data_IF_957291090453
#
_entry.id   IF_957291090453
#
_cell.length_a   1.000
_cell.length_b   1.000
_cell.length_c   1.000
_cell.angle_alpha   90.00
_cell.angle_beta   90.00
_cell.angle_gamma   90.00
#
_symmetry.space_group_name_H-M   'P 1'
#
loop_
_entity.id
_entity.type
_entity.pdbx_description
1 polymer ?
#
# COMPACT_ATOMS: atom_id res chain seq x y z
N UNK A 1 -23.44 12.09 -12.63
CA UNK A 1 -24.07 11.24 -13.25
C UNK A 1 -23.12 10.08 -12.32
N UNK A 2 -23.94 9.21 -11.81
CA UNK A 2 -22.70 8.04 -11.19
C UNK A 2 -22.38 7.30 -12.03
N UNK A 3 -21.25 7.35 -11.67
CA UNK A 3 -20.39 6.17 -12.70
C UNK A 3 -19.97 5.45 -12.14
N UNK A 4 -21.30 4.05 -12.91
CA UNK A 4 -21.04 2.77 -12.31
C UNK A 4 -19.89 2.12 -12.12
N UNK A 5 -19.24 1.93 -11.17
CA UNK A 5 -17.95 0.74 -10.91
C UNK A 5 -18.21 -0.58 -11.87
N UNK A 6 -17.33 -1.19 -12.39
CA UNK A 6 -17.47 -2.50 -12.94
C UNK A 6 -17.42 -3.55 -12.41
N UNK A 7 -17.25 -3.08 -10.69
CA UNK A 7 -17.40 -4.06 -9.52
C UNK A 7 -18.57 -3.84 -8.62
N UNK A 8 -19.59 -4.86 -8.66
CA UNK A 8 -20.16 -4.59 -7.78
C UNK A 8 -19.54 -5.86 -6.33
N UNK A 9 -19.26 -5.43 -5.79
CA UNK A 9 -18.79 -6.70 -4.57
C UNK A 9 -19.74 -7.41 -3.97
N UNK A 10 -19.85 -8.47 -3.94
CA UNK A 10 -21.27 -9.32 -3.10
C UNK A 10 -21.51 -8.60 -1.71
N UNK A 11 -22.55 -8.64 -1.71
CA UNK A 11 -23.00 -8.30 -0.31
C UNK A 11 -22.52 -9.28 0.94
N UNK A 12 -22.24 -8.39 1.87
CA UNK A 12 -21.10 -9.26 3.30
C UNK A 12 -21.59 -8.56 4.42
N UNK A 13 -21.53 -9.47 5.40
CA UNK A 13 -21.68 -8.62 7.05
C UNK A 13 -20.50 -8.76 7.23
N UNK A 14 -19.22 -9.38 6.46
CA UNK A 14 -17.85 -9.22 7.22
C UNK A 14 -17.42 -7.77 6.92
N UNK A 15 -16.50 -7.37 8.04
CA UNK A 15 -15.88 -5.89 7.95
C UNK A 15 -14.64 -5.84 7.13
N UNK A 16 -13.70 -6.95 7.51
CA UNK A 16 -12.82 -7.28 6.35
C UNK A 16 -13.08 -6.69 4.71
N UNK A 17 -14.20 -7.93 4.65
CA UNK A 17 -14.32 -8.17 3.48
C UNK A 17 -15.21 -6.87 2.75
N UNK A 18 -15.75 -6.16 3.36
CA UNK A 18 -16.35 -4.25 3.36
C UNK A 18 -15.25 -3.45 3.43
N UNK A 19 -14.19 -3.65 3.94
CA UNK A 19 -13.10 -2.53 3.80
C UNK A 19 -12.05 -3.19 1.99
N UNK A 20 -12.09 -4.13 1.90
CA UNK A 20 -11.32 -4.78 0.72
C UNK A 20 -12.60 -4.21 -0.25
N UNK A 21 -13.68 -4.56 -0.17
CA UNK A 21 -14.34 -4.26 -1.04
C UNK A 21 -14.47 -2.80 -1.74
N UNK A 22 -14.43 -2.20 -0.68
CA UNK A 22 -14.32 -0.72 -0.61
C UNK A 22 -12.92 -0.01 -1.19
N UNK A 23 -12.03 -0.65 -1.04
CA UNK A 23 -10.68 0.11 -1.11
C UNK A 23 -10.22 -0.61 -2.50
N UNK A 24 -10.85 -1.60 -2.84
CA UNK A 24 -10.69 -2.18 -3.79
C UNK A 24 -11.86 -1.43 -5.58
N UNK A 25 -12.87 -1.28 -4.93
CA UNK A 25 -13.93 -0.58 -5.57
C UNK A 25 -13.11 1.50 -5.92
N UNK A 26 -12.84 1.32 -4.83
CA UNK A 26 -12.02 3.30 -5.35
C UNK A 26 -10.69 2.85 -6.01
N UNK A 27 -9.80 1.62 -5.83
CA UNK A 27 -8.81 2.04 -7.06
C UNK A 27 -9.40 1.22 -8.57
N UNK A 28 -10.40 0.77 -9.05
CA UNK A 28 -10.94 0.47 -9.54
C UNK A 28 -11.36 1.99 -10.33
N UNK A 29 -12.24 3.06 -9.42
CA UNK A 29 -12.18 4.38 -10.02
C UNK A 29 -11.28 5.21 -9.97
N UNK A 30 -10.22 5.12 -9.54
CA UNK A 30 -9.15 5.81 -10.57
C UNK A 30 -8.50 5.22 -11.40
N UNK A 31 -8.61 3.99 -11.76
CA UNK A 31 -8.16 2.94 -12.72
C UNK A 31 -9.23 3.77 -14.21
N UNK A 32 -10.16 3.77 -14.18
CA UNK A 32 -11.37 4.11 -14.78
C UNK A 32 -11.00 5.51 -15.39
N UNK A 33 -10.54 6.45 -15.17
CA UNK A 33 -10.07 8.07 -15.05
C UNK A 33 -8.72 7.44 -15.82
N UNK A 34 -7.65 6.25 -16.23
CA UNK A 34 -6.44 6.59 -17.41
C UNK A 34 -6.87 6.30 -18.49
N UNK A 35 -6.45 6.79 -19.38
CA UNK A 35 -6.54 6.39 -20.61
C UNK A 35 -6.31 7.79 -22.07
N UNK A 36 -6.00 7.42 -22.94
CA UNK A 36 -4.98 8.85 -23.88
C UNK A 36 -5.87 10.06 -24.26
N UNK A 37 -7.17 9.92 -23.72
CA UNK A 37 -8.24 11.10 -23.32
C UNK A 37 -9.10 11.29 -22.23
N UNK A 38 -8.51 10.55 -21.19
CA UNK A 38 -8.49 10.63 -19.70
C UNK A 38 -7.63 11.95 -18.51
N UNK A 39 -8.67 11.77 -17.60
CA UNK A 39 -7.75 12.92 -16.65
C UNK A 39 -6.50 12.15 -16.26
N UNK A 40 -6.36 11.27 -16.69
CA UNK A 40 -4.98 10.39 -15.70
C UNK A 40 -4.38 9.57 -17.10
N UNK A 41 -2.71 9.13 -17.23
CA UNK A 41 -2.39 8.61 -18.04
C UNK A 41 -2.64 7.28 -18.03
N UNK A 42 -2.47 7.00 -19.54
CA UNK A 42 -3.11 5.23 -19.45
C UNK A 42 -1.89 4.43 -18.88
N UNK A 43 -2.63 3.46 -17.73
CA UNK A 43 -2.14 2.10 -17.54
C UNK A 43 -2.58 1.23 -18.26
N UNK A 44 -2.01 0.22 -18.65
CA UNK A 44 -1.96 -0.97 -19.22
C UNK A 44 -2.31 -2.33 -18.41
N UNK A 45 -1.87 -1.87 -17.07
CA UNK A 45 -2.11 -3.11 -16.09
C UNK A 45 -3.12 -2.86 -14.80
N UNK A 46 -3.57 -3.96 -14.52
CA UNK A 46 -4.49 -3.75 -13.57
C UNK A 46 -4.25 -3.20 -12.45
N UNK A 47 -4.86 -2.37 -10.91
CA UNK A 47 -4.01 -1.95 -10.19
C UNK A 47 -4.03 -3.29 -8.98
N UNK A 48 -3.23 -2.77 -7.91
CA UNK A 48 -2.82 -3.54 -6.94
C UNK A 48 -4.10 -3.60 -6.69
N UNK A 49 -4.73 -4.89 -5.86
CA UNK A 49 -6.00 -4.86 -5.40
C UNK A 49 -5.61 -5.78 -3.24
N UNK A 50 -6.28 -4.97 -2.64
CA UNK A 50 -6.25 -5.47 -1.71
C UNK A 50 -7.19 -6.96 -1.56
N UNK A 51 -6.26 -7.96 -0.80
CA UNK A 51 -6.82 -9.05 -0.24
C UNK A 51 -6.15 -10.13 0.97
N UNK A 52 -6.98 -10.08 1.77
CA UNK A 52 -6.61 -10.68 2.83
C UNK A 52 -6.23 -10.09 4.26
N UNK A 53 -6.82 -8.61 4.45
CA UNK A 53 -6.86 -8.06 5.19
C UNK A 53 -7.54 -8.47 6.66
N UNK A 54 -6.80 -7.80 7.24
CA UNK A 54 -7.70 -7.99 8.62
C UNK A 54 -8.12 -6.71 9.56
N UNK A 55 -8.57 -6.40 10.02
CA UNK A 55 -8.85 -5.15 10.57
C UNK A 55 -8.50 -5.19 11.97
N UNK A 56 -8.53 -5.99 13.00
CA UNK A 56 -8.32 -6.46 14.33
C UNK A 56 -6.92 -6.59 13.96
N UNK A 57 -5.57 -6.36 13.26
CA UNK A 57 -4.20 -6.41 13.11
C UNK A 57 -3.48 -4.79 13.44
N UNK A 58 -2.90 -5.17 14.79
CA UNK A 58 -2.24 -3.80 15.40
C UNK A 58 -1.57 -3.15 14.81
N UNK A 59 -0.61 -4.19 13.36
CA UNK A 59 0.47 -3.92 13.07
C UNK A 59 0.72 -3.40 11.36
N UNK A 60 0.48 -2.33 11.21
CA UNK A 60 0.70 -1.70 9.63
C UNK A 60 1.87 -2.02 9.05
N UNK A 61 2.22 -2.29 7.44
CA UNK A 61 3.36 -1.66 6.92
C UNK A 61 2.95 -1.59 5.54
N UNK A 62 3.68 -0.31 5.25
CA UNK A 62 3.37 0.67 4.06
C UNK A 62 4.68 0.49 3.35
N UNK A 63 4.56 -0.22 2.01
CA UNK A 63 5.58 -0.50 1.06
C UNK A 63 5.66 0.46 -0.34
N UNK A 64 6.04 0.22 -1.08
CA UNK A 64 6.04 0.58 -2.77
C UNK A 64 6.24 -1.06 -3.29
N UNK A 65 4.98 -1.29 -4.21
CA UNK A 65 4.38 -2.24 -4.93
C UNK A 65 5.87 -2.65 -5.45
N UNK A 66 6.07 -3.96 -5.42
CA UNK A 66 7.14 -4.74 -6.14
C UNK A 66 7.02 -4.31 -7.41
N UNK A 67 7.65 -4.44 -8.14
CA UNK A 67 8.21 -4.57 -9.78
C UNK A 67 7.72 -5.70 -10.25
N UNK A 68 6.67 -5.03 -11.12
CA UNK A 68 6.05 -6.13 -12.13
C UNK A 68 6.93 -6.70 -12.46
N UNK A 69 6.69 -8.46 -12.32
CA UNK A 69 7.76 -9.64 -13.35
C UNK A 69 7.06 -10.32 -13.80
N UNK A 70 6.95 -10.69 -15.29
CA UNK A 70 6.07 -11.57 -16.18
C UNK A 70 6.63 -12.62 -15.72
N UNK A 71 8.04 -12.92 -16.33
CA UNK A 71 8.55 -14.26 -15.57
C UNK A 71 7.97 -15.18 -14.31
N UNK A 72 8.08 -14.20 -13.42
CA UNK A 72 7.89 -14.41 -11.83
C UNK A 72 6.39 -15.18 -11.21
N UNK A 73 5.93 -14.08 -12.39
CA UNK A 73 4.33 -13.87 -12.11
C UNK A 73 3.37 -15.09 -13.03
N UNK A 74 4.07 -15.66 -13.84
CA UNK A 74 3.56 -16.71 -14.68
C UNK A 74 3.64 -18.15 -14.01
N UNK A 75 4.46 -18.12 -13.14
CA UNK A 75 4.70 -19.29 -12.42
C UNK A 75 2.92 -19.73 -11.16
N UNK A 76 3.27 -18.57 -10.75
CA UNK A 76 2.50 -18.05 -9.69
C UNK A 76 0.75 -18.00 -10.17
N UNK A 77 0.40 -17.57 -11.63
CA UNK A 77 -0.61 -17.93 -11.96
C UNK A 77 -0.51 -19.01 -12.28
N UNK A 78 -0.71 -20.02 -12.76
CA UNK A 78 -0.33 -21.19 -13.27
C UNK A 78 -0.79 -22.26 -11.60
N UNK A 79 -0.01 -22.20 -10.56
CA UNK A 79 0.09 -22.91 -9.34
C UNK A 79 -1.09 -22.04 -8.08
N UNK A 80 -1.01 -20.87 -8.06
CA UNK A 80 -2.01 -20.38 -7.25
C UNK A 80 -3.98 -19.83 -7.62
N UNK A 81 -3.72 -20.13 -8.76
CA UNK A 81 -5.31 -19.56 -10.17
C UNK A 81 -5.96 -20.23 -10.71
N UNK A 82 -7.25 -20.21 -10.98
CA UNK A 82 -7.52 -20.97 -11.34
C UNK A 82 -7.34 -20.46 -13.61
N UNK A 83 -6.96 -19.22 -13.26
CA UNK A 83 -6.82 -18.48 -15.10
C UNK A 83 -6.23 -19.40 -15.54
N UNK A 84 -6.57 -19.91 -16.90
CA UNK A 84 -6.43 -20.44 -18.18
C UNK A 84 -4.53 -19.36 -18.78
N UNK A 85 -4.77 -18.36 -18.75
CA UNK A 85 -4.08 -17.83 -19.51
C UNK A 85 -2.47 -17.29 -18.64
N UNK A 86 -2.02 -16.19 -19.39
CA UNK A 86 -0.86 -16.08 -18.77
C UNK A 86 -0.55 -14.42 -18.18
N UNK A 87 0.16 -14.01 -17.32
CA UNK A 87 0.56 -13.46 -16.61
C UNK A 87 0.11 -11.64 -17.13
N UNK A 88 0.42 -11.44 -18.39
CA UNK A 88 0.43 -10.61 -19.33
C UNK A 88 -1.53 -10.59 -19.19
N UNK A 89 -1.88 -11.49 -19.83
CA UNK A 89 -3.68 -11.14 -19.88
C UNK A 89 -4.51 -11.65 -18.50
N UNK A 90 -3.67 -11.55 -17.48
CA UNK A 90 -4.84 -11.65 -16.17
C UNK A 90 -4.38 -10.06 -15.96
N UNK A 91 -3.32 -9.35 -16.39
CA UNK A 91 -3.06 -8.11 -15.55
C UNK A 91 -3.56 -7.09 -16.34
N UNK A 92 -4.00 -6.56 -17.51
CA UNK A 92 -4.03 -6.14 -18.81
C UNK A 92 -5.24 -5.35 -18.28
N UNK A 93 -4.96 -4.01 -18.15
CA UNK A 93 -6.22 -3.39 -18.07
C UNK A 93 -7.02 -2.82 -19.57
N UNK A 94 -8.01 -3.09 -19.68
CA UNK A 94 -8.69 -2.43 -20.85
C UNK A 94 -9.80 -1.74 -20.37
N UNK A 95 -10.14 -0.79 -21.02
CA UNK A 95 -11.26 0.38 -20.76
C UNK A 95 -12.50 -0.50 -21.46
N UNK A 96 -12.15 -1.34 -22.28
CA UNK A 96 -13.98 -2.28 -22.66
C UNK A 96 -13.75 -3.17 -21.66
N UNK A 97 -14.67 -3.56 -20.69
CA UNK A 97 -14.67 -4.51 -20.10
C UNK A 97 -15.23 -6.01 -20.30
N UNK A 98 -14.10 -6.76 -20.41
CA UNK A 98 -14.06 -7.90 -21.40
C UNK A 98 -15.14 -8.96 -20.10
N UNK A 99 -16.07 -9.57 -20.75
CA UNK A 99 -16.72 -11.08 -19.85
C UNK A 99 -16.17 -11.44 -18.91
N UNK A 100 -15.13 -11.25 -18.65
CA UNK A 100 -13.93 -12.26 -17.98
C UNK A 100 -13.49 -10.93 -16.56
N UNK A 101 -13.86 -9.89 -16.44
CA UNK A 101 -13.39 -8.61 -15.64
C UNK A 101 -13.62 -9.37 -14.75
N UNK A 102 -14.56 -10.26 -13.65
CA UNK A 102 -15.17 -10.52 -12.82
C UNK A 102 -13.91 -11.50 -12.41
N UNK A 103 -13.64 -12.98 -12.96
CA UNK A 103 -12.82 -13.67 -12.85
C UNK A 103 -11.46 -13.29 -12.46
N UNK A 104 -10.99 -12.47 -13.66
CA UNK A 104 -9.24 -12.04 -13.81
C UNK A 104 -9.63 -11.08 -12.20
N UNK A 105 -10.02 -10.39 -11.80
CA UNK A 105 -10.06 -9.74 -10.24
C UNK A 105 -10.11 -10.47 -9.50
N UNK A 106 -10.52 -11.70 -9.26
CA UNK A 106 -10.80 -12.63 -8.25
C UNK A 106 -9.28 -13.44 -7.88
N UNK A 107 -8.79 -13.86 -9.57
CA UNK A 107 -7.66 -14.11 -9.49
C UNK A 107 -6.69 -13.78 -9.59
N UNK A 108 -6.51 -12.30 -9.05
CA UNK A 108 -5.33 -11.45 -8.70
C UNK A 108 -5.29 -10.81 -7.27
N UNK A 109 -6.71 -11.17 -7.10
CA UNK A 109 -6.92 -11.48 -5.34
C UNK A 109 -6.39 -12.10 -4.68
N UNK A 110 -6.41 -13.79 -5.14
CA UNK A 110 -6.05 -14.74 -4.93
C UNK A 110 -4.33 -15.04 -5.02
N UNK A 111 -3.77 -14.31 -6.33
CA UNK A 111 -2.08 -13.80 -6.29
C UNK A 111 -1.95 -12.97 -4.75
N UNK A 112 -2.63 -11.86 -4.67
CA UNK A 112 -1.95 -10.65 -3.77
C UNK A 112 -2.48 -11.31 -2.16
N UNK A 113 -3.32 -12.17 -1.96
CA UNK A 113 -3.53 -13.19 -0.48
C UNK A 113 -2.09 -13.74 -0.21
N UNK A 114 -1.35 -14.30 -1.44
CA UNK A 114 -0.36 -15.35 -1.43
C UNK A 114 0.74 -14.68 -1.24
N UNK A 115 0.76 -13.04 -1.58
CA UNK A 115 1.93 -12.35 -1.73
C UNK A 115 3.15 -12.78 -0.38
N UNK A 116 2.06 -12.44 0.39
CA UNK A 116 2.90 -12.09 1.57
C UNK A 116 3.72 -13.04 2.27
N UNK A 117 2.80 -14.80 1.90
CA UNK A 117 3.58 -15.91 2.92
C UNK A 117 4.93 -16.22 1.67
N UNK A 118 5.11 -15.71 0.07
CA UNK A 118 5.42 -16.81 -1.53
C UNK A 118 6.44 -15.81 -1.19
N UNK A 119 6.24 -14.24 -1.24
CA UNK A 119 7.80 -13.24 -1.78
C UNK A 119 8.24 -12.93 -0.55
N UNK A 120 9.40 -13.85 0.23
CA UNK A 120 9.67 -13.84 1.42
C UNK A 120 10.73 -13.07 1.29
N UNK A 121 11.72 -12.59 0.12
CA UNK A 121 12.78 -11.95 -0.01
C UNK A 121 12.31 -10.37 0.43
N UNK A 122 10.64 -9.80 -0.16
CA UNK A 122 10.20 -8.91 0.12
C UNK A 122 9.79 -8.49 1.41
N UNK A 123 8.52 -9.66 2.11
CA UNK A 123 7.95 -9.39 3.43
C UNK A 123 8.85 -9.74 4.57
N UNK A 124 10.33 -11.27 4.50
CA UNK A 124 10.40 -11.57 5.34
C UNK A 124 10.99 -10.41 6.19
N UNK A 125 11.77 -9.66 5.36
CA UNK A 125 12.18 -8.79 6.07
C UNK A 125 11.48 -8.05 7.22
N UNK A 126 10.43 -7.46 6.98
CA UNK A 126 9.27 -6.59 6.82
C UNK A 126 8.84 -7.47 8.76
N UNK A 127 8.10 -9.02 8.21
CA UNK A 127 7.73 -9.71 9.56
C UNK A 127 8.89 -9.98 10.28
N UNK A 128 10.03 -9.85 10.01
CA UNK A 128 11.50 -10.43 10.99
C UNK A 128 11.21 -8.78 12.05
N UNK A 129 11.32 -7.84 11.46
CA UNK A 129 11.20 -6.91 12.25
C UNK A 129 9.48 -6.71 13.35
N UNK A 130 8.64 -7.03 12.71
CA UNK A 130 7.23 -7.18 13.73
C UNK A 130 7.51 -8.21 14.87
N UNK A 131 7.83 -9.47 14.21
CA UNK A 131 7.92 -10.54 14.90
C UNK A 131 9.09 -9.86 16.23
N UNK A 132 9.86 -9.26 15.74
CA UNK A 132 11.33 -8.94 16.78
C UNK A 132 10.65 -7.94 18.27
N UNK A 133 9.93 -7.03 17.44
CA UNK A 133 8.47 -6.27 18.57
C UNK A 133 7.02 -6.50 19.46
N UNK A 134 7.51 -8.40 18.89
CA UNK A 134 6.45 -8.91 20.01
C UNK A 134 5.28 -9.37 18.79
N UNK A 135 4.99 -8.69 17.81
CA UNK A 135 3.72 -8.56 16.76
C UNK A 135 4.31 -10.22 15.85
N UNK A 136 2.61 -10.44 16.10
CA UNK A 136 2.53 -12.15 15.19
C UNK A 136 2.02 -11.87 14.19
N UNK A 137 1.22 -10.67 13.40
CA UNK A 137 0.52 -10.56 12.64
C UNK A 137 0.72 -9.00 12.04
N UNK A 138 0.87 -8.65 10.98
CA UNK A 138 0.90 -6.98 10.38
C UNK A 138 -0.35 -7.21 9.00
N UNK A 139 -1.01 -6.16 8.70
CA UNK A 139 -1.23 -5.78 7.25
C UNK A 139 0.07 -5.13 6.23
N UNK A 140 -0.78 -5.02 5.07
CA UNK A 140 0.17 -4.25 4.35
C UNK A 140 -0.39 -3.25 3.37
N UNK A 141 0.36 -2.27 2.85
CA UNK A 141 -0.68 -1.65 2.14
C UNK A 141 0.26 -0.64 1.15
N UNK A 142 0.48 -0.44 -0.32
CA UNK A 142 1.36 -0.18 -0.96
C UNK A 142 0.93 1.19 -1.10
N UNK A 143 1.71 2.49 -1.08
CA UNK A 143 1.67 3.80 -1.40
C UNK A 143 0.49 4.04 -2.57
N UNK A 144 1.24 3.47 -3.79
CA UNK A 144 0.64 3.28 -5.05
C UNK A 144 0.63 1.90 -5.40
N UNK A 145 -0.98 2.32 -6.27
CA UNK A 145 -1.23 0.74 -6.93
C UNK A 145 -0.91 0.49 -8.28
N UNK A 146 -0.31 1.32 -8.91
CA UNK A 146 0.43 1.19 -9.78
C UNK A 146 1.31 0.06 -9.74
N UNK A 147 1.49 -0.93 -11.40
CA UNK A 147 2.18 -1.70 -11.28
C UNK A 147 3.48 -1.70 -12.19
N UNK A 148 4.28 -1.19 -12.42
CA UNK A 148 5.63 -1.15 -13.49
C UNK A 148 7.12 -1.69 -12.67
N UNK A 149 7.13 -2.03 -14.36
CA UNK A 149 8.72 -2.72 -13.68
C UNK A 149 9.79 -1.81 -13.67
N UNK A 150 9.71 -0.30 -14.31
CA UNK A 150 10.43 0.11 -13.94
C UNK A 150 10.21 1.72 -12.77
N UNK A 151 11.17 1.95 -11.93
CA UNK A 151 10.82 2.48 -10.59
C UNK A 151 10.83 4.45 -11.44
N UNK A 152 12.10 4.22 -12.41
CA UNK A 152 11.66 5.69 -13.22
C UNK A 152 10.46 6.29 -13.41
N UNK A 153 10.10 5.21 -14.58
CA UNK A 153 8.68 5.47 -15.06
C UNK A 153 7.19 5.62 -14.00
N UNK A 154 7.62 4.84 -13.11
CA UNK A 154 6.21 4.66 -11.93
C UNK A 154 6.65 6.38 -11.26
N UNK A 155 7.89 6.91 -11.09
CA UNK A 155 8.30 7.84 -10.48
C UNK A 155 7.82 9.29 -11.76
N UNK A 156 8.01 9.13 -12.34
CA UNK A 156 7.49 10.44 -13.38
C UNK A 156 6.07 10.95 -13.53
N UNK A 157 5.34 9.30 -13.36
CA UNK A 157 3.61 9.51 -13.15
C UNK A 157 3.11 9.85 -11.89
N UNK A 158 3.84 9.45 -10.86
CA UNK A 158 3.54 9.12 -8.98
C UNK A 158 3.35 10.85 -8.95
N UNK A 159 4.58 11.08 -9.15
CA UNK A 159 5.45 12.70 -8.58
C UNK A 159 5.22 13.93 -9.59
N UNK A 160 4.88 15.07 -8.76
CA UNK A 160 5.30 16.33 -9.27
C UNK A 160 6.75 16.67 -10.31
N UNK A 161 6.49 17.49 -10.93
CA UNK A 161 7.58 17.81 -11.24
C UNK A 161 8.43 18.70 -10.28
N UNK A 162 9.92 18.53 -10.75
CA UNK A 162 10.34 19.50 -9.33
C UNK A 162 10.17 21.04 -9.52
N UNK A 163 9.22 21.48 -7.78
CA UNK A 163 9.67 22.78 -7.64
C UNK A 163 8.13 22.96 -7.35
N UNK A 164 6.75 22.04 -7.57
CA UNK A 164 5.52 22.31 -6.69
C UNK A 164 5.56 21.65 -5.15
N UNK A 165 4.54 22.39 -4.49
CA UNK A 165 4.24 22.70 -3.02
C UNK A 165 4.40 20.88 -2.75
N UNK A 166 3.24 20.04 -3.44
CA UNK A 166 3.11 18.93 -3.31
C UNK A 166 3.67 18.02 -3.99
N UNK A 167 4.14 16.76 -3.59
CA UNK A 167 5.03 15.64 -3.81
C UNK A 167 4.89 14.88 -5.52
N UNK A 168 3.39 14.83 -5.39
CA UNK A 168 2.58 14.14 -5.89
C UNK A 168 1.96 14.75 -7.28
N UNK A 169 2.16 14.31 -8.19
CA UNK A 169 1.04 14.52 -9.52
C UNK A 169 -0.51 14.20 -9.19
N UNK A 170 -1.61 14.54 -10.04
CA UNK A 170 -2.72 14.74 -9.47
C UNK A 170 -3.02 13.10 -9.55
N UNK A 171 -2.57 12.18 -10.78
CA UNK A 171 -2.65 10.65 -10.35
C UNK A 171 -1.93 10.10 -9.35
N UNK A 172 -0.92 10.69 -8.98
CA UNK A 172 -0.30 9.85 -7.25
C UNK A 172 -0.92 10.95 -6.36
N UNK A 173 -1.95 11.76 -5.87
CA UNK A 173 -2.52 12.35 -5.44
C UNK A 173 -3.45 11.54 -4.68
N UNK A 174 -4.68 11.03 -5.93
CA UNK A 174 -5.49 10.31 -5.48
C UNK A 174 -5.32 8.92 -5.07
N UNK A 175 -4.05 8.35 -5.43
CA UNK A 175 -3.76 7.01 -4.83
C UNK A 175 -3.35 7.48 -3.24
N UNK A 176 -2.63 8.77 -3.39
CA UNK A 176 -2.11 8.97 -1.99
C UNK A 176 -3.11 8.97 -0.91
N UNK A 177 -4.64 9.87 -1.59
CA UNK A 177 -5.54 9.81 -0.69
C UNK A 177 -6.70 8.58 -0.62
N UNK A 178 -6.50 7.64 -1.36
CA UNK A 178 -6.76 6.22 -0.95
C UNK A 178 -6.00 6.01 0.28
N UNK A 179 -4.88 5.74 0.57
CA UNK A 179 -4.20 5.18 1.29
C UNK A 179 -4.54 6.14 2.68
N UNK A 180 -4.50 7.55 2.52
CA UNK A 180 -4.62 8.41 3.55
C UNK A 180 -6.39 8.06 4.20
N UNK A 181 -6.87 7.57 3.85
CA UNK A 181 -8.71 7.36 3.85
C UNK A 181 -8.58 6.09 4.38
N UNK A 182 -8.19 5.25 4.03
CA UNK A 182 -7.84 3.72 4.15
C UNK A 182 -6.90 3.87 5.72
N UNK A 183 -5.97 4.26 5.96
CA UNK A 183 -5.79 4.23 7.62
C UNK A 183 -6.63 4.82 8.33
N UNK A 184 -6.74 6.18 7.90
CA UNK A 184 -8.24 6.82 8.55
C UNK A 184 -8.70 6.18 9.16
N UNK A 185 -9.68 5.12 8.62
CA UNK A 185 -10.20 3.93 8.89
C UNK A 185 -9.90 2.95 9.59
N UNK A 186 -8.70 2.57 9.16
CA UNK A 186 -8.21 1.89 10.51
C UNK A 186 -7.82 2.41 12.14
N UNK A 187 -7.43 3.97 11.98
CA UNK A 187 -7.09 4.60 12.77
C UNK A 187 -8.62 4.56 14.09
N UNK A 188 -9.50 5.01 13.53
CA UNK A 188 -10.92 4.92 13.44
C UNK A 188 -11.56 3.79 13.94
N UNK A 189 -11.18 2.34 13.61
CA UNK A 189 -12.23 1.27 14.15
C UNK A 189 -11.15 1.05 15.57
N UNK A 190 -9.74 1.54 15.54
CA UNK A 190 -8.83 1.94 16.94
C UNK A 190 -7.88 0.39 17.31
N UNK A 191 -8.00 -0.36 16.58
CA UNK A 191 -6.77 -1.58 16.35
C UNK A 191 -5.22 -1.12 16.36
N UNK A 192 -5.51 -0.02 15.13
CA UNK A 192 -3.90 0.09 14.83
C UNK A 192 -3.20 0.70 15.60
N UNK A 193 -2.14 0.34 16.10
CA UNK A 193 -0.88 0.52 17.32
C UNK A 193 -0.26 1.61 16.89
N UNK A 194 0.70 0.93 15.54
CA UNK A 194 1.75 1.39 15.02
C UNK A 194 2.13 1.19 13.15
N UNK A 195 2.94 2.11 12.52
CA UNK A 195 2.60 1.21 11.29
C UNK A 195 4.31 1.88 10.84
N UNK A 196 4.69 0.85 10.39
CA UNK A 196 6.29 0.46 9.48
C UNK A 196 6.05 1.02 8.33
N UNK A 197 6.76 2.08 7.55
CA UNK A 197 7.01 2.54 6.56
C UNK A 197 8.35 1.81 5.97
N UNK A 198 8.17 0.67 4.75
CA UNK A 198 9.37 -0.32 4.81
C UNK A 198 9.82 0.46 3.40
N UNK A 199 9.69 1.35 3.48
CA UNK A 199 10.47 1.72 1.95
C UNK A 199 10.58 3.22 2.06
N UNK A 200 12.56 3.50 1.51
CA UNK A 200 13.03 5.08 1.41
C UNK A 200 12.33 5.75 0.68
N UNK A 201 11.89 5.45 -0.34
CA UNK A 201 10.86 6.43 -1.40
C UNK A 201 9.62 6.40 -0.99
N UNK A 202 9.22 6.51 -0.17
CA UNK A 202 7.42 5.86 0.29
C UNK A 202 7.76 6.79 2.04
N UNK A 203 8.87 6.67 2.84
CA UNK A 203 8.88 7.59 3.71
C UNK A 203 9.32 8.89 3.27
N UNK A 204 10.28 9.56 2.80
CA UNK A 204 10.60 10.68 1.75
C UNK A 204 9.24 11.14 1.34
N UNK A 205 8.34 10.31 0.47
CA UNK A 205 7.11 11.20 0.32
C UNK A 205 5.73 11.47 1.50
N UNK A 206 5.85 10.56 2.26
CA UNK A 206 5.34 11.14 3.90
C UNK A 206 5.20 11.82 4.29
N UNK A 207 6.56 11.61 4.50
CA UNK A 207 7.79 13.04 5.44
C UNK A 207 7.29 14.26 4.61
N UNK A 208 7.11 14.20 3.61
CA UNK A 208 6.98 15.51 3.04
C UNK A 208 5.32 16.26 2.47
N UNK A 209 4.21 15.21 2.76
CA UNK A 209 3.02 15.33 2.67
C UNK A 209 2.25 15.75 3.73
N UNK A 210 1.13 15.83 3.55
CA UNK A 210 -0.20 16.43 5.09
C UNK A 210 -0.18 15.00 5.65
N UNK A 211 0.61 14.30 5.69
CA UNK A 211 0.67 12.95 6.67
C UNK A 211 1.57 13.31 7.72
N UNK A 212 3.04 14.48 7.76
CA UNK A 212 3.39 14.48 8.57
C UNK A 212 2.99 16.37 8.67
N UNK A 213 2.18 16.15 9.87
CA UNK A 213 2.08 17.46 10.59
C UNK A 213 2.88 18.45 10.81
N UNK A 214 4.53 18.08 11.23
CA UNK A 214 5.55 18.74 11.47
C UNK A 214 6.26 18.97 10.10
N UNK A 215 5.98 18.33 9.02
CA UNK A 215 6.57 18.58 7.97
C UNK A 215 7.18 20.30 7.78
N UNK A 216 6.52 21.74 8.17
CA UNK A 216 7.56 23.29 8.00
C UNK A 216 8.25 22.51 9.10
N UNK A 217 8.72 22.38 10.21
CA UNK A 217 9.32 22.43 11.44
C UNK A 217 10.67 21.71 11.42
N UNK A 218 10.93 21.09 10.18
CA UNK A 218 12.29 19.97 9.89
C UNK A 218 13.51 21.14 10.28
N UNK A 219 14.46 20.43 11.47
CA UNK A 219 15.73 21.24 11.21
C UNK A 219 16.68 20.65 10.10
N UNK A 220 16.98 21.61 9.24
CA UNK A 220 17.78 21.10 8.02
C UNK A 220 18.94 20.20 8.59
N UNK A 221 19.19 18.61 7.72
CA UNK A 221 20.36 17.63 8.29
C UNK A 221 19.65 16.78 8.82
N UNK A 222 18.60 16.58 9.93
CA UNK A 222 18.25 15.57 10.60
C UNK A 222 17.17 14.90 9.60
N UNK A 223 17.31 13.42 9.23
CA UNK A 223 16.38 13.08 8.60
C UNK A 223 15.60 12.10 9.89
N UNK A 224 14.10 12.36 10.29
CA UNK A 224 13.41 11.70 11.28
C UNK A 224 13.46 10.18 10.80
N UNK A 225 13.40 9.72 12.40
CA UNK A 225 13.15 8.02 12.15
C UNK A 225 12.19 8.06 12.19
N UNK A 226 11.28 8.53 12.60
CA UNK A 226 9.79 8.33 12.96
C UNK A 226 8.95 10.01 12.96
N UNK A 227 7.74 9.34 12.77
CA UNK A 227 6.89 10.68 13.22
C UNK A 227 5.40 10.14 13.46
N UNK A 228 4.78 11.18 14.50
CA UNK A 228 3.25 10.56 14.65
C UNK A 228 1.65 11.35 13.93
N UNK A 229 0.95 10.89 13.33
CA UNK A 229 -0.63 11.24 12.50
C UNK A 229 -1.21 10.13 13.58
N UNK A 230 -2.24 11.31 13.85
CA UNK A 230 -3.59 11.09 14.66
C UNK A 230 -3.51 9.99 16.14
N UNK A 231 -1.91 9.96 16.59
CA UNK A 231 -1.56 10.00 17.08
C UNK A 231 -0.78 7.78 17.34
N UNK A 232 -0.72 7.93 16.17
CA UNK A 232 -0.31 6.53 15.58
C UNK A 232 1.00 6.85 15.47
N UNK A 233 2.16 6.53 15.54
CA UNK A 233 3.79 6.59 15.41
C UNK A 233 3.56 5.81 13.89
N UNK A 234 4.33 6.27 12.99
CA UNK A 234 4.91 5.85 11.68
C UNK A 234 6.70 6.22 11.96
N UNK A 235 6.92 4.49 11.71
CA UNK A 235 8.32 4.21 11.87
C UNK A 235 9.20 4.39 10.46
N UNK A 236 9.71 4.99 10.20
CA UNK A 236 10.31 5.16 8.92
C UNK A 236 11.93 4.34 8.66
N UNK A 237 12.13 3.44 7.99
CA UNK A 237 12.80 2.67 6.95
C UNK A 237 13.44 3.24 6.29
N UNK A 238 14.94 2.38 5.65
CA UNK A 238 15.75 2.47 4.54
C UNK A 238 14.56 1.59 3.29
N UNK A 239 15.30 0.72 2.85
CA UNK A 239 14.83 -0.17 1.73
C UNK A 239 14.93 -1.43 2.28
N UNK A 240 13.98 -1.62 3.64
CA UNK A 240 13.83 -3.21 4.17
C UNK A 240 13.22 -4.17 3.38
N UNK A 241 12.49 -3.78 2.45
CA UNK A 241 11.59 -4.86 1.54
C UNK A 241 12.63 -5.24 0.70
N UNK A 242 13.83 -4.56 0.24
CA UNK A 242 14.70 -5.17 -0.72
C UNK A 242 15.75 -5.89 0.09
N UNK A 243 15.61 -5.95 1.69
CA UNK A 243 17.12 -6.82 2.32
C UNK A 243 18.27 -5.53 2.34
N UNK A 244 18.00 -4.64 2.05
CA UNK A 244 19.56 -3.93 1.71
C UNK A 244 19.39 -2.85 2.80
N UNK A 245 19.26 -2.85 4.06
CA UNK A 245 19.10 -2.45 5.60
C UNK A 245 20.38 -3.11 6.08
N UNK A 246 21.43 -2.03 6.20
CA UNK A 246 22.15 -2.72 7.49
C UNK A 246 21.38 -3.28 8.83
N UNK A 247 22.81 -4.41 9.24
CA UNK A 247 22.08 -4.97 10.44
C UNK A 247 22.21 -3.38 11.58
N UNK A 248 22.72 -2.88 11.70
CA UNK A 248 22.77 -1.60 12.59
C UNK A 248 21.58 -0.85 12.74
N UNK A 249 21.36 -0.35 11.72
CA UNK A 249 19.70 0.46 11.03
C UNK A 249 18.84 -0.76 11.09
N UNK A 250 18.56 -1.80 11.00
CA UNK A 250 17.48 -2.56 11.51
C UNK A 250 17.05 -2.84 12.85
N UNK A 251 18.26 -2.89 13.78
CA UNK A 251 18.47 -3.21 15.70
C UNK A 251 17.74 -1.69 15.42
N UNK A 252 18.34 -0.25 15.52
CA UNK A 252 17.83 0.58 15.95
C UNK A 252 16.52 0.97 15.68
N UNK A 253 15.82 0.71 14.26
CA UNK A 253 14.55 0.31 14.26
C UNK A 253 13.67 -0.27 15.26
N UNK A 254 14.24 -1.86 15.26
CA UNK A 254 13.26 -2.60 16.25
C UNK A 254 13.58 -2.05 17.70
N UNK A 255 14.58 -1.14 18.15
CA UNK A 255 14.44 -1.12 19.21
C UNK A 255 13.97 0.59 19.26
N UNK A 256 13.93 1.34 18.42
CA UNK A 256 13.12 2.26 18.44
C UNK A 256 11.40 2.44 18.76
N UNK A 257 11.27 0.97 17.58
CA UNK A 257 9.41 0.56 18.00
C UNK A 257 8.85 -0.17 18.95
N UNK A 258 10.11 -0.76 19.54
CA UNK A 258 9.41 -1.21 20.75
C UNK A 258 9.88 -0.16 22.57
N UNK A 259 10.67 0.51 22.13
CA UNK A 259 10.19 1.93 23.40
C UNK A 259 9.34 2.57 23.11
N UNK A 260 8.74 2.76 22.01
CA UNK A 260 7.44 3.96 21.69
C UNK A 260 6.94 3.41 22.85
N UNK A 261 6.01 4.07 23.40
CA UNK A 261 4.51 3.91 24.52
C UNK A 261 3.82 3.38 23.64
N UNK A 262 2.64 2.87 23.80
CA UNK A 262 1.72 2.01 23.37
C UNK A 262 0.67 3.43 23.34
N UNK A 263 0.04 3.61 22.01
CA UNK A 263 -0.83 4.79 21.72
C UNK A 263 -1.59 4.61 22.81
N UNK A 264 -2.44 5.69 23.76
CA UNK A 264 -3.21 5.72 24.35
C UNK A 264 -5.04 5.89 23.50
N UNK A 265 -5.17 4.79 23.82
CA UNK A 265 -6.57 4.32 22.96
C UNK A 265 -7.23 6.17 23.17
N UNK A 266 -8.22 5.59 21.97
CA UNK A 266 -8.82 7.26 22.18
C UNK A 266 -10.08 7.46 23.81
N UNK A 267 -10.35 6.03 23.82
CA UNK A 267 -11.61 5.81 25.57
C UNK A 267 -10.65 5.83 26.73
N UNK A 268 -9.77 6.27 26.38
CA UNK A 268 -8.73 6.13 27.49
C UNK A 268 -8.55 7.70 27.61
N UNK A 269 -8.66 8.74 26.53
CA UNK A 269 -8.35 10.39 26.70
C UNK A 269 -9.10 10.69 27.71
N UNK A 270 -9.03 10.78 28.69
CA UNK A 270 -9.73 11.91 29.75
C UNK A 270 -9.52 13.56 29.22
N UNK A 271 -11.43 13.57 29.28
CA UNK A 271 -11.58 15.40 29.02
C UNK A 271 -10.96 15.98 30.29
#
# INVERSE_FOLDING_TARGET
MSQSTPYDPPETNDENCKFENWYNANALKIWSRCGEKKEFPRQTLMPSFLSGFDLNYPDLSIGMNPSFSKSALNERVRQETKWEGDAITLFEYSDEKPDNMKERINSIKELEKNSKNKYTRFFGPITDVFKACGGENYNHLDLFLVRETNQKDATDILTARNGEFFPFSQFGKVQFDLLKEAIDRLIKKGNLERVLVANAKVANLLLNSDFNPNRLDKPIGLNPTHFVYENIPFFLSGMLSSGNTDGFAKTRLINEMKSYPPTIPPSLRRT
#
